data_IF_807082135860
#
_entry.id   IF_807082135860
#
_cell.length_a   1.000
_cell.length_b   1.000
_cell.length_c   1.000
_cell.angle_alpha   90.00
_cell.angle_beta   90.00
_cell.angle_gamma   90.00
#
_symmetry.space_group_name_H-M   'P 1'
#
loop_
_entity.id
_entity.type
_entity.pdbx_description
1 polymer ?
#
# COMPACT_ATOMS: atom_id res chain seq x y z
N UNK A 1 -4.30 23.20 2.82
CA UNK A 1 -5.79 24.00 3.05
C UNK A 1 -6.47 24.23 3.82
N UNK A 2 -6.98 23.95 4.62
CA UNK A 2 -7.37 24.73 6.07
C UNK A 2 -6.61 25.40 7.28
N UNK A 3 -5.44 24.44 6.87
CA UNK A 3 -3.90 25.44 8.08
C UNK A 3 -3.05 26.37 7.32
N UNK A 4 -3.40 25.74 6.11
CA UNK A 4 -2.86 27.28 5.27
C UNK A 4 -3.73 28.45 5.01
N UNK A 5 -4.67 28.49 5.15
CA UNK A 5 -5.68 29.05 4.86
C UNK A 5 -5.59 29.88 5.88
N UNK A 6 -5.60 29.20 6.97
CA UNK A 6 -5.66 30.03 8.84
C UNK A 6 -4.32 30.57 8.85
N UNK A 7 -3.14 29.82 8.36
CA UNK A 7 -2.02 30.18 8.79
C UNK A 7 -2.00 32.18 7.84
N UNK A 8 -2.39 31.88 6.77
CA UNK A 8 -2.77 33.30 5.62
C UNK A 8 -3.72 34.40 6.11
N UNK A 9 -4.56 33.44 6.97
CA UNK A 9 -6.00 34.92 7.76
C UNK A 9 -4.81 35.33 8.83
N UNK A 10 -4.24 34.34 9.81
CA UNK A 10 -3.88 35.12 10.75
C UNK A 10 -2.13 34.22 11.48
N UNK A 11 -1.25 35.07 10.46
CA UNK A 11 -0.29 34.13 10.64
C UNK A 11 0.81 34.87 11.65
N UNK A 12 0.52 35.70 12.55
CA UNK A 12 1.11 36.34 14.09
C UNK A 12 0.63 35.31 15.20
N UNK A 13 -0.89 34.82 14.72
CA UNK A 13 -1.30 34.39 16.38
C UNK A 13 -1.97 32.58 16.35
N UNK A 14 -1.22 31.92 15.06
CA UNK A 14 -0.86 30.54 14.97
C UNK A 14 0.20 29.74 14.66
N UNK A 15 0.73 29.14 15.44
CA UNK A 15 1.91 28.36 14.86
C UNK A 15 1.80 26.81 15.00
N UNK A 16 2.14 26.26 14.07
CA UNK A 16 2.07 25.12 13.46
C UNK A 16 3.08 24.00 13.56
N UNK A 17 3.13 22.83 14.40
CA UNK A 17 3.95 21.70 14.38
C UNK A 17 3.29 20.58 13.84
N UNK A 18 4.15 19.82 12.88
CA UNK A 18 4.14 19.00 12.80
C UNK A 18 5.20 17.73 12.74
N UNK A 19 4.59 16.44 13.64
CA UNK A 19 5.27 15.61 13.60
C UNK A 19 4.96 14.43 13.27
N UNK A 20 5.71 13.30 12.55
CA UNK A 20 5.59 12.06 12.03
C UNK A 20 5.96 10.92 13.10
N UNK A 21 5.25 9.85 13.15
CA UNK A 21 5.61 8.89 14.15
C UNK A 21 6.71 7.75 13.51
N UNK A 22 7.07 7.78 11.99
CA UNK A 22 7.63 7.21 11.69
C UNK A 22 8.93 7.43 11.70
N UNK A 23 8.78 8.97 11.17
CA UNK A 23 10.17 9.78 11.42
C UNK A 23 10.85 9.82 12.82
N UNK A 24 10.19 9.77 13.73
CA UNK A 24 9.90 10.39 15.29
C UNK A 24 9.98 9.34 16.11
N UNK A 25 9.82 8.03 16.03
CA UNK A 25 10.08 6.74 16.48
C UNK A 25 10.45 7.09 18.19
N UNK A 26 11.39 8.23 18.32
CA UNK A 26 11.93 8.36 19.38
C UNK A 26 11.39 9.56 20.18
N UNK A 27 10.93 8.90 21.51
CA UNK A 27 10.57 10.29 22.64
C UNK A 27 11.03 11.70 22.57
N UNK A 28 12.49 11.60 22.57
CA UNK A 28 14.00 12.19 22.56
C UNK A 28 13.86 13.22 21.30
N UNK A 29 13.76 12.05 19.96
CA UNK A 29 13.92 12.79 18.58
C UNK A 29 12.77 13.47 18.60
N UNK A 30 11.42 13.13 18.95
CA UNK A 30 10.13 14.00 18.54
C UNK A 30 10.53 15.03 19.79
N UNK A 31 10.45 15.78 20.94
CA UNK A 31 10.91 16.74 22.07
C UNK A 31 11.60 17.91 20.84
N UNK A 32 12.72 17.20 20.42
CA UNK A 32 13.69 17.87 19.69
C UNK A 32 13.13 18.60 18.75
N UNK A 33 12.16 17.86 18.03
CA UNK A 33 11.49 18.56 16.82
C UNK A 33 10.90 19.71 17.00
N UNK A 34 10.24 19.54 17.71
CA UNK A 34 9.00 19.96 18.81
C UNK A 34 9.39 21.60 19.19
N UNK A 35 10.43 21.35 19.57
CA UNK A 35 11.69 22.47 19.92
C UNK A 35 12.07 23.22 18.93
N UNK A 36 12.92 22.61 17.98
CA UNK A 36 13.32 22.87 16.54
C UNK A 36 12.29 24.29 16.16
N UNK A 37 11.18 23.27 15.68
CA UNK A 37 9.90 24.07 14.85
C UNK A 37 9.54 25.41 15.86
N UNK A 38 9.56 25.43 17.24
CA UNK A 38 8.96 26.16 17.76
C UNK A 38 9.85 27.27 17.64
N UNK A 39 11.24 27.31 18.12
CA UNK A 39 12.22 28.19 17.63
C UNK A 39 12.12 28.79 16.17
N UNK A 40 11.92 27.91 15.50
CA UNK A 40 11.90 28.91 14.12
C UNK A 40 10.77 29.33 14.06
N UNK A 41 9.56 29.48 14.23
CA UNK A 41 8.19 29.90 14.50
C UNK A 41 8.47 31.02 15.08
N UNK A 42 8.82 31.54 16.19
CA UNK A 42 9.74 32.19 17.23
C UNK A 42 10.76 33.09 17.23
N UNK A 43 11.42 32.44 15.99
CA UNK A 43 12.71 33.46 15.54
C UNK A 43 13.83 33.12 16.99
N UNK A 44 14.10 32.36 17.56
CA UNK A 44 14.80 32.11 18.48
C UNK A 44 15.89 30.97 18.05
N UNK A 45 16.77 31.16 19.02
CA UNK A 45 18.46 30.14 18.85
C UNK A 45 17.78 29.36 19.56
N UNK A 46 18.20 27.75 18.13
CA UNK A 46 17.85 26.89 18.73
C UNK A 46 18.91 25.79 19.52
N UNK A 47 19.22 25.63 20.31
CA UNK A 47 20.53 24.94 20.67
C UNK A 47 20.21 23.26 20.56
N UNK A 48 21.61 22.79 19.28
CA UNK A 48 21.41 21.20 19.67
C UNK A 48 21.65 19.91 20.43
N UNK A 49 22.46 21.03 21.69
CA UNK A 49 23.06 20.28 22.99
C UNK A 49 22.07 20.06 23.95
N UNK A 50 20.87 21.01 23.99
CA UNK A 50 19.91 20.69 24.99
C UNK A 50 19.34 19.20 25.17
N UNK A 51 19.35 18.90 26.48
CA UNK A 51 18.89 17.82 27.06
C UNK A 51 17.15 17.81 26.78
N UNK A 52 16.72 16.21 26.76
CA UNK A 52 15.39 16.03 26.96
C UNK A 52 13.88 16.98 27.84
N UNK A 53 15.02 16.98 28.97
CA UNK A 53 13.93 17.64 30.13
C UNK A 53 14.20 19.10 29.97
N UNK A 54 15.30 19.78 29.23
CA UNK A 54 15.07 21.24 29.05
C UNK A 54 14.52 21.22 27.46
N UNK A 55 14.28 20.74 26.64
CA UNK A 55 13.40 20.88 25.56
C UNK A 55 11.69 20.45 25.96
N UNK A 56 11.62 19.62 27.17
CA UNK A 56 10.38 19.69 28.09
C UNK A 56 10.09 20.87 28.48
N UNK A 57 10.73 21.20 29.72
CA UNK A 57 11.03 22.70 29.63
C UNK A 57 10.69 24.13 28.81
N UNK A 58 11.06 23.85 27.84
CA UNK A 58 11.04 25.13 27.10
C UNK A 58 9.94 24.94 26.36
N UNK A 59 9.12 24.00 26.03
CA UNK A 59 8.51 23.35 25.45
C UNK A 59 6.96 24.22 25.96
N UNK A 60 6.88 23.62 27.25
CA UNK A 60 6.38 23.82 28.92
C UNK A 60 6.14 25.63 28.76
N UNK A 61 6.97 26.59 28.46
CA UNK A 61 7.57 27.90 29.37
C UNK A 61 6.61 28.30 27.79
N UNK A 62 7.10 27.62 26.48
CA UNK A 62 6.78 28.44 25.25
C UNK A 62 5.02 28.45 25.07
N UNK A 63 4.09 27.21 25.71
CA UNK A 63 3.19 27.15 25.53
C UNK A 63 2.68 28.23 26.59
N UNK A 64 3.12 28.33 27.42
CA UNK A 64 2.76 29.78 28.41
C UNK A 64 2.59 31.05 28.00
N UNK A 65 3.74 31.27 27.79
CA UNK A 65 4.02 32.61 26.97
C UNK A 65 3.66 32.98 25.76
N UNK A 66 2.82 31.99 24.60
CA UNK A 66 2.06 31.77 24.07
C UNK A 66 0.61 31.88 23.95
N UNK A 67 0.03 31.58 25.49
CA UNK A 67 -1.43 31.53 25.60
C UNK A 67 -1.29 32.79 26.40
N UNK A 68 -0.34 33.56 26.80
CA UNK A 68 -0.27 35.02 27.52
C UNK A 68 -0.71 36.34 26.05
N UNK A 69 0.24 35.65 25.22
CA UNK A 69 0.05 36.44 23.66
C UNK A 69 -1.23 36.33 23.07
N UNK A 70 -1.99 35.59 22.97
CA UNK A 70 -2.97 34.93 22.39
C UNK A 70 -2.41 34.27 21.35
N UNK A 71 -1.57 33.53 21.17
CA UNK A 71 -0.99 32.77 20.15
C UNK A 71 -1.40 31.35 20.30
N UNK A 72 -2.26 30.93 19.30
CA UNK A 72 -2.61 29.24 19.63
C UNK A 72 -1.11 28.79 18.75
N UNK A 73 -1.05 27.48 19.03
CA UNK A 73 -0.65 26.15 18.62
C UNK A 73 -1.23 25.18 18.55
N UNK A 74 -0.65 24.49 17.33
CA UNK A 74 -1.22 23.64 16.67
C UNK A 74 -0.44 22.89 16.08
N UNK A 75 -0.31 21.38 17.04
CA UNK A 75 0.05 19.83 16.90
C UNK A 75 -0.18 19.32 16.21
N UNK A 76 0.48 18.89 15.21
CA UNK A 76 -0.42 17.52 14.23
C UNK A 76 0.84 16.38 14.35
N UNK A 77 -0.01 15.06 15.10
CA UNK A 77 1.00 14.14 14.99
C UNK A 77 0.32 12.88 14.35
N UNK A 78 0.92 12.76 12.97
CA UNK A 78 0.66 11.84 11.97
C UNK A 78 1.18 10.38 12.40
N UNK A 79 0.55 9.32 11.93
CA UNK A 79 0.56 7.80 12.89
C UNK A 79 0.78 7.81 14.43
N UNK A 80 -0.45 8.89 14.81
CA UNK A 80 -0.66 8.42 16.09
C UNK A 80 0.03 7.25 17.02
N UNK A 81 -0.85 6.27 16.43
CA UNK A 81 -0.53 4.67 17.14
C UNK A 81 1.14 4.78 17.65
N UNK A 82 1.73 5.19 16.73
CA UNK A 82 3.43 4.89 17.12
C UNK A 82 3.77 5.49 18.38
N UNK A 83 3.15 7.01 18.27
CA UNK A 83 3.58 7.59 19.87
C UNK A 83 2.81 7.25 20.65
N UNK A 84 1.82 6.16 21.05
CA UNK A 84 0.97 5.34 21.81
C UNK A 84 1.86 4.03 22.00
N UNK A 85 2.66 3.67 21.71
CA UNK A 85 4.04 2.85 21.91
C UNK A 85 4.82 2.79 23.33
N UNK A 86 5.33 2.23 23.92
CA UNK A 86 6.54 2.27 24.85
C UNK A 86 5.50 3.29 26.24
N UNK A 87 6.60 3.77 26.30
CA UNK A 87 6.28 4.81 27.78
C UNK A 87 5.28 5.95 27.75
N UNK A 88 4.93 6.41 26.34
CA UNK A 88 4.62 7.86 26.00
C UNK A 88 4.99 8.95 26.32
N UNK A 89 6.08 9.26 26.84
CA UNK A 89 6.51 10.60 27.50
C UNK A 89 5.87 11.22 26.88
N UNK A 90 5.89 11.27 25.47
CA UNK A 90 6.01 12.79 24.78
C UNK A 90 4.78 13.43 24.86
N UNK A 91 3.51 11.98 24.85
CA UNK A 91 1.83 12.31 24.74
C UNK A 91 1.46 12.99 26.54
N UNK A 92 2.06 12.07 27.31
CA UNK A 92 1.78 12.90 28.40
C UNK A 92 2.60 14.30 28.65
N UNK A 93 3.43 14.72 28.51
CA UNK A 93 4.01 16.08 28.83
C UNK A 93 3.23 17.21 28.17
N UNK A 94 3.00 16.50 26.53
CA UNK A 94 2.35 17.44 25.88
C UNK A 94 1.07 17.71 26.31
N UNK A 95 0.09 16.72 26.89
CA UNK A 95 -1.58 16.49 27.07
C UNK A 95 -1.44 17.39 28.24
N UNK A 96 -0.14 17.01 29.39
CA UNK A 96 -0.61 17.81 30.67
C UNK A 96 0.04 18.96 30.76
N UNK A 97 0.70 19.45 29.87
CA UNK A 97 1.31 20.56 29.60
C UNK A 97 -0.31 21.64 29.14
N UNK A 98 -0.86 21.09 28.01
CA UNK A 98 -2.18 21.59 27.76
C UNK A 98 -3.38 21.65 28.67
N UNK A 99 -3.08 20.69 29.81
CA UNK A 99 -4.27 21.12 30.82
C UNK A 99 -4.28 22.10 31.46
N UNK A 100 -2.93 23.12 31.73
CA UNK A 100 -2.86 24.26 32.19
C UNK A 100 -3.88 25.38 31.54
N UNK A 101 -4.34 25.81 32.35
CA UNK A 101 -5.53 26.76 32.28
C UNK A 101 -4.84 28.22 31.42
N UNK A 102 -3.75 28.38 31.29
CA UNK A 102 -2.68 29.27 30.20
C UNK A 102 -3.00 29.28 29.30
N UNK A 103 -2.39 27.57 28.72
CA UNK A 103 -2.41 27.75 27.51
C UNK A 103 -3.50 27.49 26.26
N UNK A 104 -3.52 28.13 25.16
CA UNK A 104 -3.97 27.88 24.10
C UNK A 104 -3.21 26.93 22.73
N UNK A 105 -3.47 25.86 22.95
CA UNK A 105 -2.57 25.14 22.40
C UNK A 105 -3.96 23.75 21.68
N UNK A 106 -3.93 22.90 20.70
CA UNK A 106 -4.51 21.84 19.88
C UNK A 106 -3.63 20.85 19.47
N UNK A 107 -4.26 20.12 19.81
CA UNK A 107 -3.32 18.23 18.93
C UNK A 107 -4.19 17.54 18.25
N UNK A 108 -4.11 17.31 17.16
CA UNK A 108 -4.79 16.92 16.59
C UNK A 108 -3.71 15.42 16.21
N UNK A 109 -4.25 14.26 16.50
CA UNK A 109 -3.97 12.86 16.12
C UNK A 109 -4.20 12.34 14.69
N UNK A 110 -3.47 11.83 14.18
CA UNK A 110 -3.81 11.32 12.78
C UNK A 110 -3.31 9.70 13.05
N UNK A 111 -4.02 8.72 13.09
CA UNK A 111 -3.71 7.48 12.69
C UNK A 111 -5.11 6.24 11.91
N UNK A 112 -4.65 5.28 11.36
CA UNK A 112 -5.58 4.46 10.55
C UNK A 112 -5.97 3.24 11.60
N UNK A 113 -5.63 3.81 12.67
CA UNK A 113 -6.00 2.24 13.54
C UNK A 113 -7.49 3.19 14.56
N UNK A 114 -8.45 2.16 14.32
CA UNK A 114 -9.60 2.30 15.29
C UNK A 114 -9.45 2.47 16.49
N UNK A 115 -8.45 1.49 17.41
CA UNK A 115 -8.54 1.21 19.00
C UNK A 115 -7.21 2.20 19.09
N UNK A 116 -6.27 3.22 18.44
CA UNK A 116 -5.81 3.80 18.82
C UNK A 116 -5.84 5.07 20.45
N UNK A 117 -7.23 4.90 20.93
CA UNK A 117 -7.25 5.57 22.20
C UNK A 117 -7.23 4.22 22.94
N UNK A 118 -6.92 2.88 22.68
CA UNK A 118 -6.88 2.14 23.53
C UNK A 118 -5.27 1.65 24.26
N UNK A 119 -4.32 2.02 23.37
CA UNK A 119 -3.13 2.14 23.48
C UNK A 119 -2.35 3.37 24.69
N UNK A 120 -3.11 4.01 24.66
CA UNK A 120 -2.76 5.18 25.65
C UNK A 120 -2.93 4.74 27.33
N UNK A 121 -1.63 4.65 28.11
CA UNK A 121 -1.93 4.08 29.07
C UNK A 121 -2.46 5.19 29.85
N UNK A 122 -3.41 4.17 31.51
CA UNK A 122 -4.43 5.19 31.80
C UNK A 122 -4.26 6.77 32.51
N UNK A 123 -2.60 7.49 32.87
CA UNK A 123 -2.45 8.54 32.61
C UNK A 123 -2.36 9.79 31.88
N UNK A 124 -2.31 9.42 30.41
CA UNK A 124 -2.13 10.18 28.98
C UNK A 124 -4.35 10.08 28.50
N UNK A 125 -4.73 9.10 28.97
CA UNK A 125 -5.81 8.58 28.58
C UNK A 125 -6.94 9.32 28.89
N UNK A 126 -6.56 9.27 30.99
CA UNK A 126 -7.55 10.61 31.84
C UNK A 126 -6.99 12.12 31.07
N UNK A 127 -6.00 12.51 30.24
CA UNK A 127 -6.05 14.19 29.87
C UNK A 127 -6.39 14.09 28.53
N UNK A 128 -6.48 13.09 27.44
CA UNK A 128 -7.66 12.89 26.48
C UNK A 128 -8.96 13.31 26.62
N UNK A 129 -9.17 14.33 25.55
CA UNK A 129 -10.77 15.02 25.67
C UNK A 129 -11.76 14.03 25.69
N UNK A 130 -11.58 12.92 24.86
CA UNK A 130 -12.13 11.82 24.12
C UNK A 130 -13.06 12.00 22.88
N UNK A 131 -12.43 13.39 22.37
CA UNK A 131 -13.11 13.51 21.10
C UNK A 131 -12.25 12.74 19.71
N UNK A 132 -13.24 11.79 19.50
CA UNK A 132 -12.88 10.69 17.90
C UNK A 132 -13.55 11.47 16.66
N UNK A 133 -12.87 11.90 15.75
CA UNK A 133 -13.58 11.81 14.41
C UNK A 133 -12.96 10.21 13.68
N UNK A 134 -14.61 10.14 13.46
CA UNK A 134 -13.82 8.99 12.73
C UNK A 134 -14.22 9.21 11.00
N UNK A 135 -13.46 8.82 9.85
CA UNK A 135 -13.68 9.12 8.75
C UNK A 135 -13.95 7.99 7.59
N UNK A 136 -15.48 7.84 7.29
CA UNK A 136 -16.45 6.73 6.96
C UNK A 136 -15.54 6.64 5.60
N UNK A 137 -15.58 5.10 4.92
CA UNK A 137 -15.41 5.08 3.54
C UNK A 137 -16.40 6.34 2.73
N UNK A 138 -16.29 6.74 1.77
CA UNK A 138 -16.71 7.24 0.90
C UNK A 138 -17.79 6.31 0.18
N UNK A 139 -19.54 6.82 0.11
CA UNK A 139 -20.22 6.18 -1.34
C UNK A 139 -19.64 6.37 -2.57
N UNK A 140 -20.21 4.95 -3.28
CA UNK A 140 -20.00 4.76 -4.82
C UNK A 140 -20.46 5.44 -5.22
N UNK A 141 -21.43 7.13 -4.86
CA UNK A 141 -21.72 8.21 -5.89
C UNK A 141 -20.71 9.25 -5.62
N UNK A 142 -20.38 9.65 -4.29
CA UNK A 142 -19.67 10.18 -3.64
C UNK A 142 -18.38 10.31 -4.68
N UNK A 143 -18.09 8.50 -4.84
CA UNK A 143 -16.66 8.52 -5.56
C UNK A 143 -16.52 8.72 -7.06
N UNK A 144 -18.26 8.69 -7.17
CA UNK A 144 -18.71 8.86 -8.97
C UNK A 144 -18.04 10.44 -9.12
N UNK A 145 -18.85 11.24 -8.36
CA UNK A 145 -18.63 12.77 -7.97
C UNK A 145 -17.56 13.31 -8.38
N UNK A 146 -16.49 12.38 -6.86
CA UNK A 146 -15.19 13.13 -7.38
C UNK A 146 -14.29 12.94 -8.39
N UNK A 147 -14.63 11.29 -8.96
CA UNK A 147 -14.50 11.35 -10.08
C UNK A 147 -14.57 11.99 -11.13
N UNK A 148 -16.18 12.87 -11.72
CA UNK A 148 -16.17 13.72 -12.47
C UNK A 148 -15.82 14.59 -12.27
N UNK A 149 -15.52 15.42 -10.68
CA UNK A 149 -14.78 16.42 -10.69
C UNK A 149 -13.57 16.71 -11.03
N UNK A 150 -12.85 15.43 -11.03
CA UNK A 150 -11.37 15.42 -10.89
C UNK A 150 -10.96 15.09 -12.55
N UNK A 151 -11.66 14.79 -13.75
CA UNK A 151 -11.56 14.51 -15.26
C UNK A 151 -12.07 15.60 -15.23
N UNK A 152 -13.13 16.39 -15.33
CA UNK A 152 -14.06 17.76 -15.99
C UNK A 152 -12.96 18.99 -16.09
N UNK A 153 -12.81 19.25 -16.92
CA UNK A 153 -12.24 20.34 -17.58
C UNK A 153 -12.75 22.04 -16.91
N UNK A 154 -12.49 22.76 -16.44
CA UNK A 154 -12.71 23.90 -15.63
C UNK A 154 -13.28 24.87 -17.30
N UNK A 155 -14.19 25.40 -16.86
CA UNK A 155 -14.41 26.54 -18.19
C UNK A 155 -13.73 27.84 -18.06
N UNK A 156 -13.05 28.05 -17.15
CA UNK A 156 -12.05 29.63 -16.92
C UNK A 156 -10.63 28.98 -17.74
N UNK A 157 -10.63 27.86 -18.16
CA UNK A 157 -9.60 27.11 -18.93
C UNK A 157 -8.38 27.88 -20.16
N UNK A 158 -7.25 28.11 -20.33
CA UNK A 158 -7.01 28.58 -21.00
C UNK A 158 -7.22 28.20 -22.71
N UNK A 159 -8.07 26.73 -22.45
CA UNK A 159 -8.30 25.93 -23.03
C UNK A 159 -9.42 26.70 -24.49
N UNK A 160 -9.62 25.85 -26.01
CA UNK A 160 -10.59 26.39 -26.54
C UNK A 160 -12.09 26.11 -26.12
N UNK A 161 -12.73 26.65 -25.73
CA UNK A 161 -14.61 26.57 -25.02
C UNK A 161 -14.99 25.39 -25.85
N UNK A 162 -14.91 25.38 -27.50
CA UNK A 162 -15.62 24.33 -27.89
C UNK A 162 -14.87 23.35 -27.61
N UNK A 163 -13.37 22.83 -27.46
CA UNK A 163 -12.94 21.67 -27.18
C UNK A 163 -13.27 21.01 -25.51
N UNK A 164 -13.19 22.33 -24.52
CA UNK A 164 -13.62 22.00 -23.53
C UNK A 164 -15.18 21.33 -23.50
N UNK A 165 -15.98 22.17 -24.19
CA UNK A 165 -17.88 21.34 -23.84
C UNK A 165 -17.42 20.32 -24.47
N UNK A 166 -16.94 19.52 -25.53
CA UNK A 166 -16.57 18.36 -26.19
C UNK A 166 -16.07 17.14 -25.41
N UNK A 167 -14.88 17.54 -24.43
CA UNK A 167 -14.57 16.65 -23.56
C UNK A 167 -15.52 16.42 -22.57
N UNK A 168 -15.72 17.83 -22.12
CA UNK A 168 -16.89 17.50 -20.84
C UNK A 168 -17.88 16.59 -21.07
N UNK A 169 -18.63 17.21 -22.03
CA UNK A 169 -19.72 16.26 -22.70
C UNK A 169 -19.46 14.75 -22.57
N UNK A 170 -18.40 14.53 -23.41
CA UNK A 170 -17.65 13.17 -23.39
C UNK A 170 -17.90 12.30 -22.19
N UNK A 171 -17.03 12.57 -21.13
CA UNK A 171 -16.85 12.36 -20.13
C UNK A 171 -18.12 12.17 -19.10
N UNK A 172 -19.40 12.88 -19.14
CA UNK A 172 -20.50 12.64 -19.01
C UNK A 172 -21.29 11.40 -19.01
N UNK A 173 -21.09 11.51 -20.38
CA UNK A 173 -21.62 10.63 -21.34
C UNK A 173 -20.99 8.97 -20.76
N UNK A 174 -19.67 8.84 -20.88
CA UNK A 174 -19.04 7.58 -20.09
C UNK A 174 -19.66 7.09 -18.95
N UNK A 175 -19.36 8.10 -18.04
CA UNK A 175 -20.07 7.88 -16.87
C UNK A 175 -21.62 7.40 -16.49
N UNK A 176 -21.94 8.35 -17.46
CA UNK A 176 -23.91 7.54 -17.58
C UNK A 176 -23.56 6.12 -17.82
N UNK A 177 -22.96 5.58 -18.49
CA UNK A 177 -22.35 3.98 -19.51
C UNK A 177 -22.83 3.35 -18.50
N UNK A 178 -23.38 2.23 -18.83
CA UNK A 178 -23.48 0.60 -17.39
C UNK A 178 -22.48 0.30 -17.95
N UNK A 179 -21.52 -0.07 -18.43
CA UNK A 179 -20.28 -0.53 -18.66
C UNK A 179 -19.09 0.62 -17.59
N UNK A 180 -19.24 1.06 -17.28
CA UNK A 180 -18.56 2.26 -16.63
C UNK A 180 -19.01 1.67 -15.19
N UNK A 181 -20.13 2.18 -14.78
CA UNK A 181 -20.73 1.79 -13.84
C UNK A 181 -20.28 0.16 -12.96
N UNK A 182 -20.11 -0.88 -14.55
CA UNK A 182 -19.45 -1.72 -13.48
C UNK A 182 -18.03 -2.11 -13.68
N UNK A 183 -17.22 -1.36 -14.38
CA UNK A 183 -16.16 -0.59 -13.37
C UNK A 183 -15.77 -0.28 -12.36
N UNK A 184 -16.36 0.69 -12.27
CA UNK A 184 -16.72 1.37 -11.00
C UNK A 184 -17.16 0.54 -9.46
N UNK A 185 -18.30 -0.30 -9.74
CA UNK A 185 -18.17 -1.25 -8.52
C UNK A 185 -17.11 -1.93 -8.65
N UNK A 186 -16.42 -2.54 -9.21
CA UNK A 186 -15.55 -3.65 -9.67
C UNK A 186 -14.37 -3.10 -8.50
N UNK A 187 -14.10 -1.67 -8.96
CA UNK A 187 -12.86 -1.02 -8.41
C UNK A 187 -13.06 -0.40 -6.81
N UNK A 188 -14.62 -0.44 -6.62
CA UNK A 188 -15.16 -0.15 -4.83
C UNK A 188 -15.29 -1.72 -4.55
N UNK A 189 -15.35 -2.71 -4.86
CA UNK A 189 -15.10 -4.28 -5.00
C UNK A 189 -13.41 -4.53 -4.18
N UNK A 190 -12.96 -3.80 -5.00
CA UNK A 190 -11.50 -4.36 -4.41
C UNK A 190 -11.21 -3.29 -3.92
N UNK A 191 -11.15 -2.19 -3.80
CA UNK A 191 -10.16 -0.63 -2.82
C UNK A 191 -11.29 0.47 -3.36
N UNK A 192 -12.08 0.81 -2.36
CA UNK A 192 -13.02 2.18 -2.31
C UNK A 192 -12.43 3.26 -1.81
N UNK A 193 -10.54 3.15 -1.36
CA UNK A 193 -9.92 4.66 -1.25
C UNK A 193 -10.08 5.11 -2.61
N UNK A 194 -9.92 6.72 -1.87
CA UNK A 194 -9.80 7.71 -2.88
C UNK A 194 -8.34 8.27 -3.43
N UNK A 195 -7.42 7.43 -2.73
CA UNK A 195 -6.10 6.92 -3.38
C UNK A 195 -5.79 5.80 -5.04
N UNK A 196 -6.62 4.74 -4.24
CA UNK A 196 -6.64 3.43 -5.52
C UNK A 196 -7.58 4.41 -6.90
N UNK A 197 -8.40 5.49 -6.88
CA UNK A 197 -9.70 5.87 -7.61
C UNK A 197 -8.41 6.99 -8.23
N UNK A 198 -7.32 7.73 -7.70
CA UNK A 198 -6.46 8.84 -8.24
C UNK A 198 -5.60 8.12 -8.99
N UNK A 199 -5.59 7.00 -8.26
CA UNK A 199 -4.19 6.21 -9.25
C UNK A 199 -4.89 5.22 -10.49
N UNK A 200 -5.58 5.07 -10.62
CA UNK A 200 -6.98 4.47 -11.60
C UNK A 200 -6.89 5.87 -12.68
N UNK A 201 -7.47 6.88 -12.21
CA UNK A 201 -8.09 8.29 -12.71
C UNK A 201 -6.04 8.47 -13.80
N UNK A 202 -5.37 8.57 -12.79
CA UNK A 202 -4.22 9.05 -13.61
C UNK A 202 -3.71 7.96 -14.67
N UNK A 203 -3.78 6.77 -14.66
CA UNK A 203 -3.92 5.65 -15.69
C UNK A 203 -4.71 5.80 -16.93
N UNK A 204 -5.98 6.09 -16.24
CA UNK A 204 -6.82 6.75 -17.71
C UNK A 204 -6.63 7.67 -18.26
N UNK A 205 -6.24 8.58 -17.99
CA UNK A 205 -5.78 10.06 -18.56
C UNK A 205 -3.84 9.35 -19.27
N UNK A 206 -3.32 8.56 -19.01
CA UNK A 206 -2.24 8.19 -19.66
C UNK A 206 -2.54 7.03 -20.53
N UNK A 207 -3.22 6.59 -21.17
CA UNK A 207 -4.17 5.84 -22.42
C UNK A 207 -5.15 6.98 -22.69
N UNK A 208 -5.18 8.11 -22.33
CA UNK A 208 -6.10 9.15 -23.44
C UNK A 208 -5.19 9.13 -25.08
N UNK A 209 -5.65 9.06 -25.91
CA UNK A 209 -5.70 8.91 -27.50
C UNK A 209 -4.97 10.14 -28.20
N UNK A 210 -3.89 10.57 -28.11
CA UNK A 210 -3.05 12.09 -28.48
C UNK A 210 -3.57 12.42 -29.50
N UNK A 211 -3.95 11.69 -30.66
CA UNK A 211 -4.28 12.24 -31.75
C UNK A 211 -5.46 13.15 -31.62
N UNK A 212 -6.72 12.49 -30.99
CA UNK A 212 -7.81 13.23 -30.84
C UNK A 212 -7.89 14.01 -29.34
N UNK A 213 -7.23 13.90 -28.45
CA UNK A 213 -7.12 14.53 -27.25
C UNK A 213 -8.44 13.79 -26.27
N UNK A 214 -9.25 13.05 -26.54
CA UNK A 214 -10.63 12.70 -26.11
C UNK A 214 -10.26 11.26 -24.83
N UNK A 215 -11.10 11.79 -23.84
CA UNK A 215 -11.14 10.01 -23.37
C UNK A 215 -11.96 9.24 -23.96
N UNK A 216 -11.76 8.02 -23.87
CA UNK A 216 -12.40 7.23 -24.73
C UNK A 216 -12.78 6.16 -23.80
N UNK A 217 -14.25 5.29 -23.94
CA UNK A 217 -14.23 3.89 -22.89
C UNK A 217 -13.52 3.07 -22.68
N UNK A 218 -12.69 2.77 -23.60
CA UNK A 218 -11.73 2.32 -24.26
C UNK A 218 -10.07 2.31 -23.20
N UNK A 219 -9.95 3.28 -22.68
CA UNK A 219 -8.56 4.31 -22.30
C UNK A 219 -8.89 3.87 -20.76
N UNK A 220 -10.29 3.83 -20.06
CA UNK A 220 -10.77 3.07 -18.66
C UNK A 220 -11.11 1.56 -18.60
N UNK A 221 -10.93 0.90 -19.53
CA UNK A 221 -10.91 -0.71 -19.66
C UNK A 221 -9.62 -1.26 -19.55
N UNK A 222 -8.54 -0.17 -20.41
CA UNK A 222 -7.16 -0.67 -20.69
C UNK A 222 -6.36 0.03 -19.13
N UNK A 223 -7.18 0.53 -18.77
CA UNK A 223 -6.71 1.27 -17.29
C UNK A 223 -7.04 0.25 -16.08
N UNK A 224 -7.97 -0.04 -16.07
CA UNK A 224 -8.40 -1.29 -15.11
C UNK A 224 -7.96 -2.78 -15.65
N UNK A 225 -7.43 -3.36 -16.86
CA UNK A 225 -7.10 -4.21 -16.87
C UNK A 225 -5.66 -4.45 -16.44
N UNK A 226 -4.39 -3.04 -16.83
CA UNK A 226 -3.61 -2.75 -16.24
C UNK A 226 -3.10 -2.36 -14.17
N UNK A 227 -4.39 -2.47 -13.94
CA UNK A 227 -4.24 -2.60 -12.82
C UNK A 227 -4.69 -3.81 -11.76
N UNK A 228 -5.57 -4.44 -13.09
CA UNK A 228 -5.56 -5.81 -12.33
C UNK A 228 -4.36 -7.18 -12.63
N UNK A 229 -3.55 -6.14 -13.06
CA UNK A 229 -2.00 -7.36 -13.53
C UNK A 229 -2.03 -7.96 -12.31
N UNK A 230 -1.78 -9.17 -12.80
CA UNK A 230 -1.22 -10.41 -11.60
C UNK A 230 0.16 -10.69 -11.57
N UNK A 231 0.97 -10.49 -10.88
CA UNK A 231 2.89 -11.07 -11.44
C UNK A 231 2.99 -11.81 -11.16
N UNK A 232 2.04 -12.99 -10.36
CA UNK A 232 2.64 -14.52 -10.39
C UNK A 232 2.41 -14.95 -11.53
N UNK A 233 1.45 -14.63 -12.01
CA UNK A 233 0.46 -15.14 -13.50
C UNK A 233 1.59 -15.08 -14.08
N UNK A 234 1.69 -13.76 -14.60
CA UNK A 234 2.92 -13.07 -15.82
C UNK A 234 4.19 -13.96 -15.65
N UNK A 235 4.67 -13.85 -14.41
CA UNK A 235 6.45 -14.99 -13.96
C UNK A 235 5.87 -16.24 -14.61
N UNK A 236 4.39 -16.84 -14.22
CA UNK A 236 4.67 -17.96 -14.66
C UNK A 236 3.99 -18.22 -16.63
N UNK A 237 3.85 -17.10 -17.31
CA UNK A 237 3.82 -17.11 -18.52
C UNK A 237 5.19 -17.21 -19.23
N UNK A 238 6.23 -16.51 -18.52
CA UNK A 238 7.58 -15.99 -18.60
C UNK A 238 8.81 -17.60 -18.23
N UNK A 239 8.14 -18.30 -17.94
CA UNK A 239 8.62 -20.17 -17.56
C UNK A 239 9.49 -20.73 -18.94
N UNK A 240 10.74 -21.24 -18.63
CA UNK A 240 10.71 -22.33 -19.42
C UNK A 240 10.08 -23.34 -18.90
N UNK A 241 9.83 -24.48 -20.15
CA UNK A 241 9.30 -25.43 -20.34
C UNK A 241 9.53 -26.28 -19.12
N UNK A 242 11.45 -26.53 -18.91
CA UNK A 242 11.56 -27.35 -17.32
C UNK A 242 11.28 -26.77 -16.38
N UNK A 243 11.06 -25.54 -16.40
CA UNK A 243 10.42 -24.92 -15.01
C UNK A 243 8.89 -24.90 -14.65
N UNK A 244 8.49 -25.39 -16.32
CA UNK A 244 6.82 -25.89 -15.96
C UNK A 244 6.49 -26.90 -15.47
N UNK A 245 7.59 -27.83 -15.95
CA UNK A 245 7.68 -29.48 -15.55
C UNK A 245 7.95 -29.74 -14.06
N UNK A 246 8.73 -28.74 -13.37
CA UNK A 246 9.38 -28.95 -12.15
C UNK A 246 8.04 -28.77 -11.20
N UNK A 247 7.41 -27.40 -11.42
CA UNK A 247 6.44 -27.22 -11.05
C UNK A 247 4.54 -27.94 -10.87
N UNK A 248 4.75 -28.74 -11.84
CA UNK A 248 4.39 -30.00 -12.21
C UNK A 248 4.17 -30.80 -11.61
N UNK A 249 5.31 -31.52 -11.37
CA UNK A 249 6.34 -32.04 -10.36
C UNK A 249 5.48 -31.76 -9.23
N UNK A 250 5.74 -30.73 -8.48
CA UNK A 250 5.83 -30.30 -7.49
C UNK A 250 3.93 -30.12 -6.73
N UNK A 251 3.56 -29.99 -8.00
CA UNK A 251 1.89 -30.06 -7.93
C UNK A 251 1.39 -31.37 -7.13
N UNK A 252 1.67 -32.42 -8.12
CA UNK A 252 1.97 -33.93 -7.40
C UNK A 252 2.08 -34.09 -6.80
N UNK A 253 3.33 -33.98 -6.09
CA UNK A 253 3.95 -34.20 -4.76
C UNK A 253 3.08 -34.11 -3.42
N UNK A 254 2.36 -32.66 -3.50
CA UNK A 254 1.20 -32.06 -3.05
C UNK A 254 -0.32 -32.63 -2.94
N UNK A 255 -0.78 -32.89 -4.07
CA UNK A 255 -2.02 -33.97 -4.65
C UNK A 255 -1.64 -35.63 -3.74
N UNK A 256 -0.50 -36.31 -3.97
CA UNK A 256 -0.36 -37.12 -3.15
C UNK A 256 -0.10 -37.24 -1.37
N UNK A 257 -0.14 -36.10 -0.88
CA UNK A 257 -0.11 -35.86 0.14
C UNK A 257 1.29 -35.48 1.40
N UNK A 258 1.81 -35.47 0.01
CA UNK A 258 3.28 -35.17 0.99
C UNK A 258 3.95 -33.75 2.16
N UNK A 259 3.88 -34.53 3.20
CA UNK A 259 4.09 -32.81 3.93
C UNK A 259 4.89 -31.90 4.07
N UNK A 260 5.93 -33.07 3.39
CA UNK A 260 7.39 -31.78 2.78
C UNK A 260 7.78 -32.56 1.56
N UNK A 261 8.64 -31.76 0.66
CA UNK A 261 9.59 -32.57 -0.36
C UNK A 261 10.61 -31.15 -0.50
N UNK A 262 11.26 -31.77 -1.29
CA UNK A 262 12.81 -31.62 -1.69
C UNK A 262 13.25 -31.58 -2.81
N UNK A 263 14.30 -30.72 -3.69
CA UNK A 263 15.01 -30.94 -4.49
C UNK A 263 15.04 -32.59 -5.62
N UNK A 264 15.26 -33.36 -4.52
CA UNK A 264 15.77 -34.78 -4.40
C UNK A 264 14.29 -35.44 -4.67
N UNK A 265 13.02 -35.31 -4.11
CA UNK A 265 12.14 -35.84 -4.58
C UNK A 265 11.34 -35.06 -5.57
N UNK A 266 11.46 -34.11 -5.91
CA UNK A 266 11.34 -33.49 -6.87
C UNK A 266 11.52 -34.32 -8.46
N UNK A 267 13.50 -34.49 -8.41
CA UNK A 267 14.07 -35.40 -9.55
C UNK A 267 13.37 -36.70 -9.63
N UNK A 268 12.83 -36.99 -8.11
CA UNK A 268 12.42 -38.49 -8.72
C UNK A 268 10.73 -38.63 -9.65
N UNK A 269 10.66 -37.66 -9.05
CA UNK A 269 8.53 -37.74 -9.67
C UNK A 269 8.99 -36.94 -10.66
N UNK A 270 10.15 -36.57 -11.39
CA UNK A 270 10.09 -35.85 -12.90
C UNK A 270 10.98 -37.07 -13.35
N UNK A 271 11.60 -37.84 -13.39
CA UNK A 271 12.32 -38.82 -13.89
C UNK A 271 10.77 -40.14 -14.07
N UNK A 272 10.49 -39.99 -13.08
CA UNK A 272 8.55 -40.91 -13.15
C UNK A 272 8.07 -40.70 -14.74
N UNK A 273 7.79 -39.35 -14.48
CA UNK A 273 7.05 -38.51 -15.40
C UNK A 273 7.76 -38.51 -16.70
N UNK A 274 8.51 -38.34 -16.58
CA UNK A 274 9.74 -38.82 -18.26
C UNK A 274 9.43 -40.43 -19.05
N UNK A 275 9.96 -41.02 -18.08
CA UNK A 275 10.02 -42.60 -17.95
C UNK A 275 8.52 -43.25 -18.77
N UNK A 276 7.63 -42.29 -18.00
CA UNK A 276 6.14 -42.80 -18.32
C UNK A 276 5.24 -42.19 -19.84
N UNK A 277 5.94 -40.92 -19.73
CA UNK A 277 5.34 -40.16 -21.21
C UNK A 277 6.44 -40.58 -22.62
N UNK A 278 7.18 -40.41 -22.27
CA UNK A 278 8.96 -40.34 -23.41
C UNK A 278 9.00 -39.32 -23.63
N UNK A 279 8.79 -38.20 -22.93
CA UNK A 279 9.33 -36.65 -23.67
C UNK A 279 10.44 -36.63 -23.88
N UNK A 280 10.41 -36.03 -25.48
CA UNK A 280 12.08 -35.18 -26.06
C UNK A 280 13.10 -35.05 -24.98
N UNK A 281 12.31 -34.08 -24.09
CA UNK A 281 12.80 -33.30 -23.14
C UNK A 281 13.67 -33.81 -21.68
N UNK A 282 14.91 -34.80 -22.06
CA UNK A 282 15.80 -34.88 -21.10
C UNK A 282 16.85 -34.20 -20.56
N UNK A 283 16.22 -33.65 -19.38
CA UNK A 283 17.16 -32.22 -18.91
C UNK A 283 18.22 -33.11 -18.32
N UNK A 284 19.97 -32.72 -17.43
CA UNK A 284 20.51 -33.50 -16.76
C UNK A 284 20.35 -32.38 -15.44
N UNK A 285 20.45 -33.42 -14.08
CA UNK A 285 20.57 -33.06 -12.91
C UNK A 285 21.19 -31.70 -12.55
N UNK A 286 21.89 -31.08 -13.10
CA UNK A 286 22.60 -30.29 -12.75
C UNK A 286 21.84 -28.90 -13.47
N UNK A 287 20.87 -29.12 -14.78
CA UNK A 287 20.16 -27.79 -15.49
C UNK A 287 18.83 -28.33 -14.58
N UNK A 288 18.60 -29.14 -14.36
CA UNK A 288 16.64 -29.19 -13.30
C UNK A 288 16.79 -28.33 -12.01
N UNK A 289 18.54 -28.47 -11.35
CA UNK A 289 18.85 -27.51 -10.05
C UNK A 289 19.04 -26.35 -10.39
N UNK A 290 19.73 -25.93 -11.85
CA UNK A 290 19.39 -24.36 -12.13
C UNK A 290 17.96 -24.18 -12.19
N UNK A 291 17.40 -24.72 -13.14
CA UNK A 291 15.96 -24.44 -13.04
C UNK A 291 15.10 -24.29 -11.75
N UNK A 292 15.52 -25.44 -10.75
CA UNK A 292 14.89 -24.89 -9.42
C UNK A 292 15.54 -23.68 -8.90
N UNK A 293 16.58 -23.43 -8.94
CA UNK A 293 17.07 -21.87 -8.11
C UNK A 293 16.23 -21.02 -8.66
N UNK A 294 16.12 -21.27 -10.21
CA UNK A 294 15.86 -19.38 -11.11
C UNK A 294 13.87 -19.73 -10.63
N UNK A 295 13.19 -20.78 -10.42
CA UNK A 295 11.83 -20.51 -9.62
C UNK A 295 11.88 -19.82 -7.87
N UNK A 296 13.23 -20.22 -7.05
CA UNK A 296 13.46 -20.07 -5.94
C UNK A 296 13.49 -18.22 -6.15
N UNK A 297 14.65 -17.72 -7.19
CA UNK A 297 14.50 -16.33 -7.45
C UNK A 297 13.31 -15.75 -7.55
N UNK A 298 12.32 -16.34 -8.61
CA UNK A 298 11.25 -15.40 -8.81
C UNK A 298 10.14 -15.73 -7.99
N UNK A 299 10.59 -16.23 -6.49
CA UNK A 299 9.75 -16.04 -5.31
C UNK A 299 8.14 -17.36 -6.11
N UNK A 300 8.38 -18.28 -6.59
CA UNK A 300 7.21 -19.16 -6.94
C UNK A 300 7.52 -20.61 -6.47
N UNK A 301 8.46 -20.10 -5.61
CA UNK A 301 8.81 -21.61 -4.69
C UNK A 301 9.55 -21.18 -3.51
N UNK A 302 9.29 -21.48 -1.94
CA UNK A 302 9.72 -20.85 -1.12
C UNK A 302 10.16 -22.06 -0.29
N UNK A 303 11.48 -22.29 0.76
CA UNK A 303 12.00 -22.99 1.40
C UNK A 303 10.89 -23.15 3.09
N UNK A 304 10.55 -24.24 2.99
CA UNK A 304 9.87 -24.22 4.64
C UNK A 304 10.29 -23.94 5.96
N UNK A 305 11.51 -23.97 5.82
CA UNK A 305 12.61 -23.97 6.57
C UNK A 305 13.76 -22.39 7.00
N UNK A 306 13.50 -22.20 7.86
CA UNK A 306 14.59 -21.07 7.72
C UNK A 306 16.18 -21.40 8.24
N UNK A 307 16.31 -22.85 8.49
CA UNK A 307 17.44 -23.34 8.99
C UNK A 307 18.16 -23.93 7.94
N UNK A 308 19.85 -23.38 7.73
CA UNK A 308 20.95 -23.72 7.24
C UNK A 308 21.09 -25.09 6.86
N UNK A 309 20.35 -26.00 6.21
CA UNK A 309 20.45 -27.15 5.21
C UNK A 309 21.25 -26.79 3.67
N UNK A 310 21.58 -27.90 3.20
CA UNK A 310 22.18 -27.61 1.76
C UNK A 310 20.45 -27.70 1.21
N UNK A 311 21.48 -26.61 0.17
CA UNK A 311 20.24 -26.17 -1.03
C UNK A 311 18.86 -27.53 -1.29
N UNK A 312 19.90 -28.20 -1.99
CA UNK A 312 19.13 -30.05 -2.57
C UNK A 312 18.05 -30.59 -1.52
N UNK A 313 18.44 -30.65 0.21
CA UNK A 313 17.93 -31.20 0.91
C UNK A 313 16.91 -30.63 1.68
N UNK A 314 16.63 -29.28 1.95
CA UNK A 314 15.77 -28.27 2.09
C UNK A 314 14.37 -28.29 1.65
N UNK A 315 13.44 -28.78 2.68
CA UNK A 315 12.01 -28.33 1.88
C UNK A 315 11.42 -27.23 1.87
N UNK A 316 10.79 -27.69 0.99
CA UNK A 316 10.29 -26.35 0.13
C UNK A 316 8.50 -26.50 -0.35
N UNK A 317 7.83 -25.32 -0.51
CA UNK A 317 6.87 -25.38 -0.55
C UNK A 317 6.52 -24.52 -1.74
N UNK A 318 5.56 -24.73 -2.58
CA UNK A 318 4.68 -23.80 -3.80
C UNK A 318 4.01 -22.82 -3.21
N UNK A 319 4.06 -21.61 -3.77
CA UNK A 319 3.45 -20.40 -3.53
C UNK A 319 2.28 -19.89 -4.80
N UNK A 320 1.90 -21.06 -5.14
CA UNK A 320 1.03 -20.52 -6.64
C UNK A 320 -0.44 -21.77 -6.06
N UNK A 321 -0.83 -21.16 -6.73
CA UNK A 321 -2.25 -22.01 -6.51
C UNK A 321 -2.38 -23.07 -7.86
N UNK A 322 -2.93 -24.30 -7.67
CA UNK A 322 -3.25 -25.39 -8.60
C UNK A 322 -3.94 -24.95 -9.62
N UNK A 323 -4.95 -23.57 -9.23
CA UNK A 323 -5.70 -22.73 -10.39
C UNK A 323 -4.70 -21.92 -11.35
N UNK A 324 -4.19 -21.13 -10.49
CA UNK A 324 -2.85 -20.34 -11.27
C UNK A 324 -1.66 -20.97 -12.63
N UNK A 325 -1.47 -22.13 -11.95
CA UNK A 325 -0.64 -23.75 -12.56
C UNK A 325 -1.68 -23.71 -13.45
N UNK A 326 -2.90 -24.51 -13.50
CA UNK A 326 -3.90 -24.63 -14.51
C UNK A 326 -4.23 -23.59 -15.96
N UNK A 327 -4.34 -22.11 -15.60
CA UNK A 327 -3.95 -21.08 -16.08
C UNK A 327 -3.51 -21.08 -16.59
N UNK A 328 -1.98 -21.39 -15.96
CA UNK A 328 -0.84 -20.59 -16.78
C UNK A 328 -0.62 -21.80 -18.21
N UNK A 329 -0.52 -22.99 -17.93
CA UNK A 329 -0.91 -24.25 -18.77
C UNK A 329 -1.52 -23.60 -19.83
N UNK A 330 -2.33 -23.40 -19.52
CA UNK A 330 -3.54 -23.19 -21.05
C UNK A 330 -3.04 -21.68 -22.06
N UNK A 331 -3.25 -20.87 -21.00
CA UNK A 331 -2.07 -19.68 -21.60
C UNK A 331 -1.02 -19.81 -22.99
N UNK A 332 -0.23 -20.69 -22.00
CA UNK A 332 1.37 -20.94 -22.78
C UNK A 332 1.18 -21.81 -23.95
N UNK A 333 1.47 -20.78 -24.95
CA UNK A 333 1.21 -21.85 -27.19
C UNK A 333 1.92 -22.66 -26.80
N UNK A 334 3.48 -22.68 -25.99
CA UNK A 334 4.32 -23.58 -26.20
C UNK A 334 4.69 -24.81 -25.11
N UNK A 335 3.57 -24.43 -24.61
CA UNK A 335 3.35 -25.80 -23.22
C UNK A 335 3.22 -27.31 -24.07
N UNK A 336 3.99 -28.43 -23.92
CA UNK A 336 3.73 -29.51 -24.09
C UNK A 336 2.24 -29.89 -23.69
N UNK A 337 1.75 -30.53 -24.66
CA UNK A 337 -0.04 -31.48 -24.18
C UNK A 337 -0.10 -32.04 -23.00
N UNK A 338 1.43 -32.82 -23.06
CA UNK A 338 1.88 -34.31 -21.79
C UNK A 338 1.69 -33.54 -20.32
N UNK A 339 2.20 -31.85 -20.34
CA UNK A 339 1.99 -31.12 -18.98
C UNK A 339 0.30 -31.07 -18.66
N UNK A 340 -0.30 -30.80 -19.43
CA UNK A 340 -1.68 -30.22 -19.37
C UNK A 340 -2.53 -31.20 -18.84
N UNK A 341 -2.28 -32.99 -19.57
CA UNK A 341 -2.99 -33.98 -19.38
C UNK A 341 -2.51 -34.20 -17.49
N UNK A 342 -0.88 -34.08 -17.59
CA UNK A 342 -0.75 -34.52 -16.07
C UNK A 342 -1.20 -33.92 -14.71
N UNK A 343 -1.60 -32.45 -15.40
CA UNK A 343 -2.22 -31.54 -14.19
C UNK A 343 -4.22 -32.04 -14.41
N UNK A 344 -4.63 -32.67 -15.05
CA UNK A 344 -6.19 -32.77 -15.68
C UNK A 344 -6.21 -34.27 -15.42
N UNK A 345 -5.49 -35.23 -15.08
CA UNK A 345 -5.57 -36.65 -15.30
C UNK A 345 -5.65 -36.78 -13.20
N UNK A 346 -5.39 -35.77 -12.65
CA UNK A 346 -5.49 -36.36 -11.40
C UNK A 346 -6.66 -35.60 -10.49
N UNK A 347 -7.12 -35.20 -11.11
CA UNK A 347 -9.06 -34.47 -10.75
C UNK A 347 -9.89 -35.49 -10.33
N UNK A 348 -9.64 -36.71 -11.29
CA UNK A 348 -10.76 -37.86 -11.50
C UNK A 348 -9.93 -39.16 -10.97
N UNK A 349 -9.31 -39.36 -10.61
CA UNK A 349 -8.82 -40.59 -9.58
C UNK A 349 -8.95 -40.24 -8.33
#
# INVERSE_FOLDING_TARGET
>A
MVLDDLKKEHPDAISVIRLNGMLHSDDNCAMKEIARQLCLEHQLSFSKMASSDDNTEFMIDMLRECGLAHKTIIFVLEEFDLFAQGKQRLLYSLLDAMQSLTSQAIVIGVSCRLDADQLLEKRVRSRFSHRKLIFLPSSVDSLQRLMEHLLMLPEDSHLPTKYVMEYNARVTSIFSDKKFKGILNSLTDSDATTSHILRFLFRVVSYMDMDSGLLSMQSFMNALSSMRRQPKMDSLQDLSILELYILVCMHRLEDKEHSSYNFTTIMKEYKSVQDAYRTSDNYSHTVCFRAFEHLLDRELISFADKKGKALEYRPVKLLISSHELAQSLKLNTTCPAVLQKLLDRERYM
#
